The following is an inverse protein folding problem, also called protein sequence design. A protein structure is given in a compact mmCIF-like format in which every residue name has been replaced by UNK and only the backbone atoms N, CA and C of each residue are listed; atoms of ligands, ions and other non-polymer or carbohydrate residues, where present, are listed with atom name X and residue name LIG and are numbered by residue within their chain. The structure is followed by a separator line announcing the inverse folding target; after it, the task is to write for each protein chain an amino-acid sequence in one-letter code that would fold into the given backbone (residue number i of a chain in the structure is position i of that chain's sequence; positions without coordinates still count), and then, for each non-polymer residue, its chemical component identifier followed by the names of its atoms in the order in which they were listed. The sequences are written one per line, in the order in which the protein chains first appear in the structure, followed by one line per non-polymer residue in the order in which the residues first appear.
data_IF_159625334587
#
_entry.id   IF_159625334587
#
_cell.length_a   1.000
_cell.length_b   1.000
_cell.length_c   1.000
_cell.angle_alpha   90.00
_cell.angle_beta   90.00
_cell.angle_gamma   90.00
#
_symmetry.space_group_name_H-M   'P 1'
#
loop_
_entity.id
_entity.type
_entity.pdbx_description
1 polymer ?
#
# COMPACT_ATOMS: atom_id res chain seq x y z
N UNK A 1 15.36 4.56 -25.93
CA UNK A 1 13.86 5.46 -26.00
C UNK A 1 14.43 6.83 -26.25
N UNK A 2 15.28 7.86 -25.77
CA UNK A 2 15.69 8.69 -25.81
C UNK A 2 16.59 9.72 -26.96
N UNK A 3 16.67 8.67 -28.04
CA UNK A 3 17.40 9.02 -29.28
C UNK A 3 16.52 10.55 -29.71
N UNK A 4 15.79 10.56 -29.91
CA UNK A 4 14.42 11.42 -30.25
C UNK A 4 14.72 13.02 -29.07
N UNK A 5 15.23 12.86 -27.98
CA UNK A 5 15.42 13.91 -27.07
C UNK A 5 16.14 14.53 -27.06
N UNK A 6 17.42 14.43 -28.27
CA UNK A 6 18.66 15.22 -28.11
C UNK A 6 18.36 16.38 -28.76
N UNK A 7 18.68 17.47 -27.80
CA UNK A 7 18.71 19.12 -27.64
C UNK A 7 17.19 19.36 -27.22
N UNK A 8 16.70 19.27 -26.76
CA UNK A 8 15.31 19.34 -25.65
C UNK A 8 15.14 19.10 -24.13
N UNK A 9 14.18 19.78 -23.62
CA UNK A 9 14.19 18.87 -22.05
C UNK A 9 13.01 17.60 -22.29
N UNK A 10 13.64 17.19 -21.55
CA UNK A 10 12.63 15.86 -21.52
C UNK A 10 11.13 15.90 -20.98
N UNK A 11 10.19 15.23 -21.55
CA UNK A 11 9.04 15.09 -21.50
C UNK A 11 8.51 14.37 -19.66
N UNK A 12 7.90 15.32 -19.01
CA UNK A 12 7.53 14.46 -17.77
C UNK A 12 7.65 13.34 -17.67
N UNK A 13 6.45 12.38 -18.84
CA UNK A 13 6.56 10.56 -18.76
C UNK A 13 7.98 10.42 -18.87
N UNK A 14 9.04 10.97 -20.02
CA UNK A 14 10.20 10.27 -20.01
C UNK A 14 11.12 10.38 -18.76
N UNK A 15 10.54 11.16 -17.79
CA UNK A 15 11.61 11.52 -16.56
C UNK A 15 10.50 10.22 -15.88
N UNK A 16 9.25 10.24 -15.87
CA UNK A 16 8.97 9.01 -15.27
C UNK A 16 9.58 7.32 -15.18
N UNK A 17 9.65 7.34 -17.05
CA UNK A 17 10.22 6.36 -17.12
C UNK A 17 11.48 6.32 -16.68
N UNK A 18 12.58 7.04 -16.72
CA UNK A 18 13.65 7.17 -16.28
C UNK A 18 13.77 6.48 -14.55
N UNK A 19 13.14 7.13 -13.61
CA UNK A 19 13.01 6.82 -12.13
C UNK A 19 12.45 5.37 -12.44
N UNK A 20 11.35 4.99 -13.46
CA UNK A 20 11.12 3.68 -12.85
C UNK A 20 12.18 2.61 -13.69
N UNK A 21 12.88 2.91 -14.48
CA UNK A 21 14.28 2.12 -14.74
C UNK A 21 15.22 1.82 -13.77
N UNK A 22 15.30 3.38 -12.62
CA UNK A 22 16.10 3.06 -12.16
C UNK A 22 15.76 1.72 -10.82
N UNK A 23 14.25 2.35 -10.10
CA UNK A 23 13.40 1.61 -9.65
C UNK A 23 13.98 0.31 -9.29
N UNK A 24 14.26 -0.25 -11.05
CA UNK A 24 13.92 -2.13 -11.37
C UNK A 24 15.53 -2.36 -11.36
N UNK A 25 16.46 -1.91 -10.94
CA UNK A 25 17.55 -2.35 -10.82
C UNK A 25 17.94 -2.93 -8.35
N UNK A 26 16.74 -2.36 -8.38
CA UNK A 26 16.69 -2.78 -6.54
C UNK A 26 15.46 -3.92 -6.90
N UNK A 27 14.93 -4.90 -7.75
CA UNK A 27 14.51 -6.10 -7.26
C UNK A 27 15.49 -6.65 -7.42
N UNK A 28 15.13 -7.84 -6.37
CA UNK A 28 16.19 -9.07 -6.11
C UNK A 28 15.02 -10.25 -5.60
N UNK A 29 15.14 -11.06 -6.21
CA UNK A 29 14.47 -12.12 -6.17
C UNK A 29 12.80 -12.26 -6.38
N UNK A 30 12.51 -11.44 -7.51
CA UNK A 30 11.23 -11.16 -7.78
C UNK A 30 10.59 -10.61 -6.48
N UNK A 31 11.32 -9.90 -5.79
CA UNK A 31 10.73 -8.91 -4.57
C UNK A 31 11.15 -7.33 -4.77
N UNK A 32 10.25 -6.51 -5.30
CA UNK A 32 10.18 -4.89 -5.67
C UNK A 32 10.80 -4.47 -4.00
N UNK A 33 12.19 -3.90 -3.74
CA UNK A 33 12.08 -3.19 -2.89
C UNK A 33 12.37 -1.75 -2.77
N UNK A 34 11.96 -1.60 -3.89
CA UNK A 34 11.57 0.11 -4.42
C UNK A 34 10.15 0.43 -4.54
N UNK A 35 9.46 1.66 -4.38
CA UNK A 35 8.26 1.93 -4.83
C UNK A 35 8.19 3.23 -5.24
N UNK A 36 7.68 4.05 -6.58
CA UNK A 36 7.24 5.38 -6.17
C UNK A 36 5.92 5.79 -6.42
N UNK A 37 5.64 6.97 -6.29
CA UNK A 37 4.92 7.64 -7.05
C UNK A 37 4.93 8.64 -7.66
N UNK A 38 4.29 8.95 -8.43
CA UNK A 38 4.26 10.09 -9.39
C UNK A 38 2.85 10.79 -9.52
N UNK A 39 3.47 12.28 -8.66
CA UNK A 39 2.21 13.73 -8.81
C UNK A 39 2.26 14.42 -9.81
N UNK A 40 1.43 13.76 -11.02
CA UNK A 40 1.64 14.52 -12.35
C UNK A 40 0.24 15.93 -12.16
N UNK A 41 0.69 17.18 -13.20
CA UNK A 41 -0.21 18.38 -13.14
C UNK A 41 -1.69 17.53 -14.02
N UNK A 42 -2.68 18.39 -13.77
CA UNK A 42 -4.06 18.10 -14.42
C UNK A 42 -3.85 18.19 -16.23
N UNK A 43 -3.21 18.58 -16.55
CA UNK A 43 -2.69 19.42 -18.10
C UNK A 43 -2.32 18.54 -18.99
N UNK A 44 -1.31 17.57 -17.93
CA UNK A 44 -0.27 16.50 -18.36
C UNK A 44 -1.26 15.10 -18.90
N UNK A 45 -1.59 15.37 -20.45
CA UNK A 45 -1.99 13.66 -21.12
C UNK A 45 -0.86 12.67 -21.16
N UNK A 46 0.08 12.86 -21.08
CA UNK A 46 1.08 11.83 -21.33
C UNK A 46 1.01 10.97 -20.34
N UNK A 47 0.86 11.80 -18.75
CA UNK A 47 0.49 10.98 -17.56
C UNK A 47 -0.69 10.65 -17.57
N UNK A 48 -1.67 11.03 -17.57
CA UNK A 48 -3.02 11.11 -17.91
C UNK A 48 -3.08 9.43 -18.29
N UNK A 49 -2.43 9.37 -19.44
CA UNK A 49 -2.40 7.77 -20.51
C UNK A 49 -1.68 7.01 -19.96
N UNK A 50 -0.32 7.09 -18.98
CA UNK A 50 0.71 6.70 -18.73
C UNK A 50 0.47 5.29 -19.03
N UNK A 51 -0.41 4.24 -18.07
CA UNK A 51 -1.11 3.11 -17.71
C UNK A 51 -2.44 2.82 -18.72
N UNK A 52 -2.80 3.33 -19.82
CA UNK A 52 -4.31 3.05 -20.50
C UNK A 52 -3.59 1.77 -21.68
N UNK A 53 -4.41 1.15 -21.68
CA UNK A 53 -4.03 -0.22 -22.85
C UNK A 53 -3.27 -1.16 -21.99
N UNK A 54 -2.42 -1.83 -23.27
CA UNK A 54 -1.56 -2.60 -23.23
C UNK A 54 -0.01 -2.33 -22.53
N UNK A 55 -0.01 -1.59 -21.70
CA UNK A 55 1.01 -0.54 -21.41
C UNK A 55 2.10 -1.63 -20.86
N UNK A 56 1.64 -2.73 -20.64
CA UNK A 56 2.81 -3.66 -19.75
C UNK A 56 3.29 -4.29 -20.71
N UNK A 57 3.06 -4.54 -22.06
CA UNK A 57 3.41 -5.21 -23.00
C UNK A 57 5.01 -3.94 -23.41
N UNK A 58 4.66 -3.06 -23.42
CA UNK A 58 5.87 -2.13 -23.78
C UNK A 58 6.32 -0.81 -23.01
N UNK A 59 5.91 -0.81 -21.79
CA UNK A 59 6.25 -0.19 -20.86
C UNK A 59 6.44 -0.80 -20.03
N UNK A 60 6.69 -2.01 -19.56
CA UNK A 60 6.48 -2.91 -18.10
C UNK A 60 7.12 -1.76 -16.76
N UNK A 61 8.27 -1.20 -17.43
CA UNK A 61 8.69 -0.40 -15.99
C UNK A 61 7.89 0.32 -15.52
N UNK A 62 6.98 0.91 -15.80
CA UNK A 62 5.97 2.02 -15.09
C UNK A 62 5.30 0.80 -14.34
N UNK A 63 5.00 -0.26 -14.42
CA UNK A 63 4.71 -1.34 -12.90
C UNK A 63 5.15 -0.64 -11.37
N UNK A 64 6.35 0.03 -11.84
CA UNK A 64 7.30 0.50 -10.37
C UNK A 64 6.87 1.34 -9.76
N UNK A 65 5.93 2.54 -10.14
CA UNK A 65 5.34 3.79 -10.21
C UNK A 65 3.87 3.59 -10.14
N UNK A 66 3.24 4.20 -9.02
CA UNK A 66 1.60 4.48 -9.05
C UNK A 66 1.78 5.85 -9.17
N UNK A 67 0.55 6.13 -10.43
CA UNK A 67 0.20 7.58 -10.56
C UNK A 67 -0.85 8.32 -9.98
N UNK A 68 -0.44 9.67 -9.75
CA UNK A 68 -1.44 9.82 -9.44
C UNK A 68 -1.89 11.89 -9.94
N UNK A 69 -2.97 12.13 -10.17
CA UNK A 69 -2.85 13.70 -10.75
C UNK A 69 -3.44 14.79 -9.13
N UNK A 70 -1.60 15.69 -8.93
CA UNK A 70 -1.70 16.55 -8.21
C UNK A 70 -2.92 17.87 -8.48
N UNK A 71 -3.90 18.12 -7.60
CA UNK A 71 -5.03 18.92 -7.53
C UNK A 71 -4.38 20.19 -6.66
N UNK A 72 -4.55 21.33 -6.94
CA UNK A 72 -4.29 22.22 -6.15
C UNK A 72 -5.19 22.51 -5.16
N UNK A 73 -6.66 22.06 -5.31
CA UNK A 73 -7.28 22.21 -4.44
C UNK A 73 -8.43 21.64 -5.17
N UNK A 74 -10.07 21.45 -4.58
CA UNK A 74 -11.40 21.29 -5.53
C UNK A 74 -11.46 22.28 -6.47
N UNK A 75 -11.28 20.97 -7.74
CA UNK A 75 -11.70 21.55 -9.35
C UNK A 75 -12.83 21.75 -9.31
N UNK A 76 -12.99 22.94 -10.66
CA UNK A 76 -14.10 22.89 -11.30
C UNK A 76 -14.89 21.67 -11.96
N UNK A 77 -16.49 21.23 -12.12
CA UNK A 77 -16.82 20.10 -12.06
C UNK A 77 -16.31 19.48 -13.79
N UNK A 78 -16.09 20.48 -14.43
CA UNK A 78 -15.70 19.78 -16.16
C UNK A 78 -14.43 19.35 -16.15
N UNK A 79 -13.64 19.53 -15.04
CA UNK A 79 -12.10 19.49 -14.97
C UNK A 79 -12.17 17.97 -13.99
N UNK A 80 -13.09 18.14 -13.10
CA UNK A 80 -12.93 16.49 -12.44
C UNK A 80 -13.51 15.71 -12.70
N UNK A 81 -14.57 15.74 -13.82
CA UNK A 81 -15.45 14.27 -14.43
C UNK A 81 -14.48 14.19 -15.31
N UNK A 82 -13.59 15.29 -16.03
CA UNK A 82 -12.76 14.53 -17.40
C UNK A 82 -11.63 13.51 -16.60
N UNK A 83 -11.24 13.96 -15.55
CA UNK A 83 -10.30 13.17 -14.89
C UNK A 83 -11.01 11.97 -14.21
N UNK A 84 -12.42 12.07 -13.78
CA UNK A 84 -13.17 11.03 -13.50
C UNK A 84 -13.40 9.74 -14.51
N UNK A 85 -13.54 10.28 -15.93
CA UNK A 85 -13.97 9.43 -16.71
C UNK A 85 -12.65 8.78 -17.36
N UNK A 86 -11.74 9.18 -17.44
CA UNK A 86 -10.40 8.79 -17.78
C UNK A 86 -9.64 7.52 -16.48
N UNK A 87 -10.15 7.79 -15.42
CA UNK A 87 -10.02 6.91 -14.30
C UNK A 87 -10.71 5.64 -14.82
N UNK A 88 -11.93 6.59 -14.79
CA UNK A 88 -12.85 4.62 -15.33
C UNK A 88 -12.73 4.39 -16.64
N UNK A 89 -12.15 4.68 -17.63
CA UNK A 89 -11.97 4.22 -19.06
C UNK A 89 -10.41 3.74 -19.08
N UNK A 90 -9.39 4.11 -18.35
CA UNK A 90 -8.24 3.11 -17.61
C UNK A 90 -8.43 1.67 -17.40
N UNK A 91 -9.52 1.41 -16.68
CA UNK A 91 -9.60 0.27 -16.37
C UNK A 91 -8.31 -0.60 -15.43
N UNK A 92 -7.04 0.52 -14.94
CA UNK A 92 -6.09 -0.08 -14.57
C UNK A 92 -6.31 0.96 -12.91
N UNK A 93 -7.23 1.69 -12.65
CA UNK A 93 -7.22 2.45 -11.45
C UNK A 93 -6.17 3.15 -11.08
N UNK A 94 -5.51 3.61 -12.37
CA UNK A 94 -4.67 5.15 -12.63
C UNK A 94 -5.49 6.29 -13.63
N UNK A 95 -5.34 7.59 -13.11
CA UNK A 95 -4.12 7.78 -12.19
C UNK A 95 -5.36 8.12 -11.19
N UNK A 96 -4.64 7.84 -9.78
CA UNK A 96 -5.49 8.09 -8.15
C UNK A 96 -5.40 9.85 -8.21
N UNK A 97 -6.47 9.94 -7.00
CA UNK A 97 -6.72 11.35 -7.00
C UNK A 97 -5.23 11.83 -5.74
N UNK A 98 -4.56 13.10 -5.92
CA UNK A 98 -3.84 13.91 -4.55
C UNK A 98 -4.03 14.52 -4.65
N UNK A 99 -4.83 15.51 -3.63
CA UNK A 99 -4.91 17.08 -2.97
C UNK A 99 -4.19 17.55 -2.17
N UNK A 100 -3.43 18.39 -2.92
CA UNK A 100 -2.01 19.30 -2.14
C UNK A 100 -2.76 20.19 -1.10
N UNK A 101 -3.93 21.01 -0.98
CA UNK A 101 -4.66 21.65 -0.36
C UNK A 101 -4.77 20.83 0.73
N UNK A 102 -5.51 19.84 0.32
CA UNK A 102 -6.53 18.68 1.33
C UNK A 102 -5.27 18.79 2.36
N UNK A 103 -4.28 18.03 1.67
CA UNK A 103 -3.02 17.62 2.65
C UNK A 103 -2.51 18.62 3.37
N UNK A 104 -2.38 19.63 3.04
CA UNK A 104 -1.78 20.76 3.76
C UNK A 104 -2.89 21.13 4.89
N UNK A 105 -4.09 21.37 4.71
CA UNK A 105 -5.63 20.89 5.84
C UNK A 105 -4.67 20.52 6.63
N UNK A 106 -4.74 18.87 6.52
CA UNK A 106 -4.74 18.02 7.40
C UNK A 106 -3.50 17.91 7.92
N UNK A 107 -1.93 18.57 7.55
CA UNK A 107 -0.62 18.33 8.01
C UNK A 107 -1.09 19.59 9.18
N UNK A 108 -2.07 20.80 9.03
CA UNK A 108 -2.06 21.82 9.73
C UNK A 108 -3.17 21.58 11.14
N UNK A 109 -3.95 20.53 11.22
CA UNK A 109 -4.92 20.24 12.23
C UNK A 109 -4.69 20.21 13.47
N UNK A 110 -2.90 19.95 13.79
CA UNK A 110 -2.91 19.45 14.79
C UNK A 110 -1.46 20.74 15.61
N UNK A 111 -1.90 21.59 14.99
CA UNK A 111 -0.77 22.88 15.33
C UNK A 111 0.70 22.57 15.73
N UNK A 112 1.36 21.41 15.25
CA UNK A 112 2.46 20.80 14.89
C UNK A 112 3.64 21.08 14.20
N UNK A 113 2.74 21.12 12.88
CA UNK A 113 3.64 21.21 11.71
C UNK A 113 3.53 22.05 10.99
N UNK A 114 4.98 22.91 10.42
CA UNK A 114 5.25 24.06 9.26
C UNK A 114 4.06 23.46 8.25
N UNK A 115 3.13 24.69 7.75
CA UNK A 115 2.74 24.48 6.58
C UNK A 115 2.97 25.04 5.12
N UNK A 116 3.90 26.19 5.38
CA UNK A 116 4.32 26.33 4.10
C UNK A 116 5.33 25.95 3.08
N UNK A 117 5.02 24.64 2.73
CA UNK A 117 5.77 23.73 1.94
C UNK A 117 4.57 23.42 0.91
N UNK A 118 5.59 22.87 -0.12
CA UNK A 118 4.89 22.13 -0.98
C UNK A 118 4.86 20.78 -0.85
N UNK A 119 3.82 19.96 -0.21
CA UNK A 119 3.70 18.83 0.08
C UNK A 119 3.30 18.01 -1.17
N UNK A 120 4.21 16.80 -1.00
CA UNK A 120 3.57 15.15 -1.38
C UNK A 120 3.36 14.21 -1.09
N UNK A 121 3.75 12.79 -1.15
CA UNK A 121 3.25 11.91 0.17
C UNK A 121 4.52 10.77 -0.68
N UNK A 122 4.68 9.45 0.00
CA UNK A 122 5.07 8.44 -0.13
C UNK A 122 3.98 7.77 -1.40
N UNK A 123 4.73 6.57 -1.85
CA UNK A 123 4.36 6.12 -2.55
C UNK A 123 2.92 4.84 -2.47
N UNK A 124 2.61 4.71 -1.20
CA UNK A 124 1.43 4.34 -1.09
C UNK A 124 0.16 5.97 -0.73
N UNK A 125 0.53 6.51 -0.33
CA UNK A 125 -0.10 7.89 -0.05
C UNK A 125 -0.30 8.21 1.50
N UNK A 126 -0.08 7.23 2.28
CA UNK A 126 -0.10 7.29 3.53
C UNK A 126 0.32 8.67 4.32
N UNK A 127 1.59 8.79 3.84
CA UNK A 127 2.56 10.13 4.81
C UNK A 127 2.32 11.22 3.80
N UNK A 128 2.16 12.42 4.38
CA UNK A 128 2.36 13.64 4.26
C UNK A 128 3.40 14.12 4.33
N UNK A 129 4.59 14.32 3.67
CA UNK A 129 5.91 14.96 3.17
C UNK A 129 6.47 16.50 2.60
N UNK A 130 7.22 16.29 2.58
CA UNK A 130 7.80 17.79 2.19
C UNK A 130 8.62 17.57 1.52
N UNK A 131 9.37 18.34 0.75
CA UNK A 131 10.62 17.89 -0.55
C UNK A 131 11.76 17.67 0.57
N UNK A 132 12.50 16.31 -0.15
CA UNK A 132 13.73 15.92 1.16
C UNK A 132 13.30 15.37 2.67
N UNK A 133 12.37 14.44 2.80
CA UNK A 133 11.90 14.25 3.99
C UNK A 133 11.95 12.66 3.95
N UNK A 134 12.03 12.04 5.54
CA UNK A 134 11.82 10.83 5.47
C UNK A 134 10.59 10.58 6.57
N UNK A 135 9.63 9.33 6.83
CA UNK A 135 8.86 9.01 7.77
C UNK A 135 9.61 7.62 8.55
N UNK A 136 9.02 7.62 9.37
CA UNK A 136 9.46 6.12 10.49
C UNK A 136 8.10 5.48 10.44
N UNK A 137 7.84 4.31 9.65
CA UNK A 137 6.74 3.64 10.30
C UNK A 137 6.88 2.46 10.93
N UNK A 138 5.67 2.06 11.67
CA UNK A 138 5.38 1.23 12.54
C UNK A 138 4.07 0.67 12.75
N UNK A 139 3.61 -0.79 12.69
CA UNK A 139 2.36 -1.45 12.66
C UNK A 139 1.70 -1.86 13.78
N UNK A 140 0.68 -1.59 14.32
CA UNK A 140 -0.13 -2.44 15.19
C UNK A 140 -1.07 -3.44 14.39
N UNK A 141 -1.23 -4.03 14.90
CA UNK A 141 -1.82 -5.87 14.40
C UNK A 141 -3.25 -6.05 15.29
N UNK A 142 -4.15 -5.19 14.41
CA UNK A 142 -5.68 -5.48 15.59
C UNK A 142 -5.99 -6.71 14.71
N UNK A 143 -6.74 -7.49 15.65
CA UNK A 143 -7.09 -8.67 16.05
C UNK A 143 -8.63 -8.63 16.42
N UNK A 144 -9.55 -9.83 16.01
CA UNK A 144 -10.50 -9.85 16.19
C UNK A 144 -10.79 -9.84 17.73
N UNK A 145 -10.06 -9.83 18.96
CA UNK A 145 -10.49 -10.32 20.00
C UNK A 145 -9.64 -9.32 20.72
N UNK A 146 -9.39 -8.29 19.89
CA UNK A 146 -9.00 -6.29 20.70
C UNK A 146 -10.11 -5.89 21.08
N UNK A 147 -9.84 -5.49 22.40
CA UNK A 147 -10.71 -4.23 23.04
C UNK A 147 -9.67 -2.75 22.92
N UNK A 148 -10.44 -2.01 23.65
CA UNK A 148 -9.42 -0.50 23.62
C UNK A 148 -8.42 -0.51 24.81
N UNK A 149 -8.40 -0.55 25.81
CA UNK A 149 -7.40 -1.40 26.28
C UNK A 149 -6.10 -2.60 25.74
N UNK A 150 -6.31 -3.28 25.37
CA UNK A 150 -5.26 -4.09 24.37
C UNK A 150 -4.74 -3.60 23.23
N UNK A 151 -5.65 -2.70 22.50
CA UNK A 151 -5.53 -1.43 21.47
C UNK A 151 -4.12 -0.30 21.54
N UNK A 152 -4.43 0.55 22.83
CA UNK A 152 -3.98 1.53 23.59
C UNK A 152 -2.09 0.75 23.76
N UNK A 153 -2.38 -0.35 24.57
CA UNK A 153 -1.10 -0.90 24.60
C UNK A 153 -0.29 -1.07 23.54
N UNK A 154 -0.46 -1.81 22.53
CA UNK A 154 -0.28 -1.85 21.02
C UNK A 154 0.32 -0.61 20.43
N UNK A 155 -0.68 0.49 20.76
CA UNK A 155 -0.27 1.75 20.13
C UNK A 155 1.09 2.67 20.75
N UNK A 156 0.72 2.48 22.02
CA UNK A 156 2.05 2.60 22.97
C UNK A 156 3.24 2.02 22.35
N UNK A 157 3.27 0.87 22.21
CA UNK A 157 4.49 0.57 22.22
C UNK A 157 5.22 0.47 20.58
N UNK A 158 4.18 0.80 19.65
CA UNK A 158 4.26 1.23 18.64
C UNK A 158 5.01 2.59 18.07
N UNK A 159 4.45 3.57 18.90
CA UNK A 159 5.16 4.68 19.01
C UNK A 159 6.03 5.13 19.68
N UNK A 160 6.50 4.30 20.85
CA UNK A 160 7.71 3.76 21.07
C UNK A 160 8.63 3.57 20.47
N UNK A 161 8.34 2.76 19.59
CA UNK A 161 9.38 2.02 18.61
C UNK A 161 9.59 2.89 17.51
N UNK A 162 8.81 3.29 17.30
CA UNK A 162 8.66 4.88 15.64
C UNK A 162 9.62 5.99 16.46
N UNK A 163 9.56 6.46 17.46
CA UNK A 163 9.86 7.19 18.21
C UNK A 163 11.52 7.14 18.06
N UNK A 164 11.98 5.78 19.00
CA UNK A 164 13.55 5.56 18.86
C UNK A 164 13.95 5.28 17.54
N UNK A 165 13.20 4.72 16.55
CA UNK A 165 13.49 4.86 15.07
C UNK A 165 13.93 6.20 14.58
N UNK A 166 13.17 7.28 14.86
CA UNK A 166 13.19 8.02 13.98
C UNK A 166 14.88 9.25 14.73
N UNK A 167 15.24 8.90 15.86
CA UNK A 167 16.60 9.24 16.10
C UNK A 167 17.95 8.68 15.05
N UNK A 168 17.38 8.10 14.55
CA UNK A 168 18.13 6.97 13.46
C UNK A 168 18.36 7.98 11.99
N UNK A 169 19.15 9.34 11.73
CA UNK A 169 19.79 10.00 11.20
C UNK A 169 20.96 10.37 10.68
N UNK A 170 21.65 9.33 10.38
CA UNK A 170 22.85 8.90 9.71
C UNK A 170 22.77 8.78 8.28
N UNK A 171 22.54 9.80 7.52
CA UNK A 171 22.34 9.34 6.20
C UNK A 171 23.44 9.53 5.08
N UNK A 172 24.39 8.57 5.28
CA UNK A 172 25.86 8.96 4.86
C UNK A 172 25.74 9.20 3.24
N UNK A 173 25.04 8.72 2.38
CA UNK A 173 25.24 9.31 0.82
C UNK A 173 23.72 10.18 0.29
N UNK A 174 23.11 10.90 1.44
CA UNK A 174 22.15 11.80 1.17
C UNK A 174 23.01 13.33 1.36
N UNK A 175 22.18 14.14 0.89
CA UNK A 175 22.81 15.59 1.19
C UNK A 175 21.82 16.06 2.40
N UNK A 176 22.84 16.98 2.95
CA UNK A 176 22.38 17.43 4.12
C UNK A 176 21.05 17.85 4.68
N UNK A 177 20.14 18.36 3.81
CA UNK A 177 18.98 18.72 3.57
C UNK A 177 17.66 17.70 4.03
N UNK A 178 18.05 16.47 3.60
CA UNK A 178 17.28 15.33 4.41
C UNK A 178 17.33 14.81 5.84
N UNK A 179 18.80 15.10 6.41
CA UNK A 179 18.65 15.02 7.57
C UNK A 179 18.10 16.02 8.89
N UNK A 180 18.30 17.22 8.06
CA UNK A 180 17.85 18.31 8.90
C UNK A 180 16.41 18.29 8.85
N UNK A 181 15.70 18.19 7.81
CA UNK A 181 14.55 18.11 7.31
C UNK A 181 13.99 16.91 8.56
N UNK A 182 14.53 15.78 8.43
CA UNK A 182 14.46 14.26 9.37
C UNK A 182 13.94 14.71 11.02
N UNK A 183 15.49 15.53 10.93
CA UNK A 183 15.73 16.11 12.46
C UNK A 183 14.65 17.10 13.36
N UNK A 184 14.19 17.63 12.53
CA UNK A 184 13.27 19.14 12.71
C UNK A 184 11.81 18.21 12.58
N UNK A 185 11.04 17.61 11.74
CA UNK A 185 9.50 16.89 11.75
C UNK A 185 9.92 15.77 12.94
N UNK A 186 10.94 15.12 12.78
CA UNK A 186 10.57 13.35 13.51
C UNK A 186 9.96 12.51 12.83
N UNK A 187 9.17 12.55 11.55
CA UNK A 187 7.91 12.47 11.75
C UNK A 187 7.75 10.76 12.15
N UNK A 188 6.46 10.61 12.17
CA UNK A 188 6.10 9.14 12.23
C UNK A 188 4.89 8.51 11.78
N UNK A 189 4.85 7.22 11.82
CA UNK A 189 3.72 6.74 10.92
C UNK A 189 3.28 5.66 11.17
N UNK A 190 2.68 6.00 13.06
CA UNK A 190 2.50 4.69 13.58
C UNK A 190 0.56 4.51 12.70
N UNK A 191 0.44 2.92 12.07
CA UNK A 191 -0.20 2.33 11.65
C UNK A 191 -1.17 1.72 11.85
N UNK A 192 -2.74 1.00 11.69
CA UNK A 192 -3.28 0.05 12.05
C UNK A 192 -3.28 -0.66 10.91
N UNK A 193 -3.38 -2.31 11.20
CA UNK A 193 -3.98 -3.28 10.42
C UNK A 193 -4.76 -4.61 10.66
N UNK A 194 -5.46 -4.82 9.87
CA UNK A 194 -6.62 -5.88 11.04
C UNK A 194 -8.12 -5.10 10.94
N UNK A 195 -8.42 -3.75 10.57
CA UNK A 195 -8.97 -2.69 10.98
C UNK A 195 -10.49 -3.45 10.89
N UNK A 196 -10.42 -4.09 9.91
CA UNK A 196 -11.68 -4.59 9.28
C UNK A 196 -12.19 -6.33 9.97
N UNK A 197 -10.70 -6.86 10.33
CA UNK A 197 -11.23 -7.75 11.48
C UNK A 197 -12.07 -7.64 12.52
N UNK A 198 -11.61 -6.52 13.12
CA UNK A 198 -12.24 -6.12 14.49
C UNK A 198 -13.89 -4.98 14.38
N UNK A 199 -14.69 -4.65 15.07
CA UNK A 199 -15.26 -4.64 14.69
C UNK A 199 -15.73 -2.88 16.23
N UNK A 200 -14.95 -2.93 17.18
CA UNK A 200 -14.62 -1.75 17.70
C UNK A 200 -14.87 -0.39 17.25
N UNK A 201 -14.57 0.11 15.94
CA UNK A 201 -14.01 1.24 15.29
C UNK A 201 -15.36 2.32 15.68
N UNK A 202 -15.46 3.23 16.41
CA UNK A 202 -16.17 4.43 16.72
C UNK A 202 -14.86 5.75 16.48
N UNK A 203 -15.63 6.80 16.50
CA UNK A 203 -15.06 8.48 16.03
C UNK A 203 -14.28 8.66 17.70
N UNK A 204 -14.81 7.90 18.89
CA UNK A 204 -14.27 7.99 20.24
C UNK A 204 -12.97 6.96 20.63
N UNK A 205 -13.39 5.87 20.01
CA UNK A 205 -12.05 4.97 19.94
C UNK A 205 -11.09 5.16 19.19
N UNK A 206 -11.30 6.03 17.58
CA UNK A 206 -10.14 6.52 17.18
C UNK A 206 -9.56 7.26 17.65
N UNK A 207 -10.36 8.58 18.18
CA UNK A 207 -9.69 9.81 18.75
C UNK A 207 -8.70 9.51 20.40
N UNK A 208 -9.49 8.56 21.10
CA UNK A 208 -8.50 8.07 21.89
C UNK A 208 -6.86 7.35 22.00
N UNK A 209 -7.61 6.68 20.85
CA UNK A 209 -6.29 5.84 20.44
C UNK A 209 -4.94 6.83 19.91
N UNK A 210 -5.55 7.86 19.31
CA UNK A 210 -4.83 8.90 18.53
C UNK A 210 -3.93 9.83 19.67
N UNK A 211 -4.64 10.17 20.73
CA UNK A 211 -3.66 10.81 21.78
C UNK A 211 -3.10 9.83 22.15
N UNK A 212 -3.30 8.85 22.47
CA UNK A 212 -2.55 7.74 23.31
C UNK A 212 -0.75 7.71 22.38
N UNK A 213 -1.24 7.86 20.96
CA UNK A 213 -0.07 7.93 20.33
C UNK A 213 0.61 9.26 20.28
N UNK A 214 -0.17 10.26 20.49
CA UNK A 214 0.82 11.84 20.62
C UNK A 214 1.30 12.18 22.23
N UNK A 215 0.59 11.67 22.74
CA UNK A 215 1.11 11.44 24.45
C UNK A 215 2.57 10.84 24.45
N UNK A 216 2.39 9.69 24.27
CA UNK A 216 3.17 8.26 23.97
C UNK A 216 4.47 9.49 23.47
N UNK A 217 4.18 9.57 22.48
CA UNK A 217 5.45 10.22 21.50
C UNK A 217 5.88 11.64 22.34
N UNK A 218 5.32 12.52 22.77
CA UNK A 218 5.37 13.43 23.64
C UNK A 218 6.48 13.12 24.71
N UNK A 219 6.13 12.25 25.44
CA UNK A 219 7.07 11.68 26.48
C UNK A 219 8.19 11.32 26.45
N UNK A 220 8.17 10.11 25.16
CA UNK A 220 9.26 9.86 24.86
C UNK A 220 10.38 10.74 23.75
N UNK A 221 9.94 11.68 23.66
CA UNK A 221 10.75 12.81 22.82
C UNK A 221 11.17 13.31 23.49
N UNK A 222 10.72 13.90 24.45
CA UNK A 222 11.36 14.22 25.89
C UNK A 222 12.69 13.82 26.66
N UNK A 223 11.79 12.60 26.81
CA UNK A 223 13.17 11.57 27.40
C UNK A 223 14.57 11.10 26.74
N UNK A 224 14.20 11.43 25.51
CA UNK A 224 15.13 11.02 24.44
C UNK A 224 16.08 12.71 23.78
N UNK A 225 15.26 14.00 24.72
CA UNK A 225 16.01 14.96 24.51
C UNK A 225 15.71 15.65 22.79
N UNK A 226 14.63 15.18 21.98
CA UNK A 226 14.73 15.83 20.45
C UNK A 226 13.26 15.99 20.46
N UNK A 227 12.89 16.90 19.37
CA UNK A 227 11.51 17.45 18.90
C UNK A 227 10.28 16.50 19.22
N UNK A 228 9.46 16.56 19.50
CA UNK A 228 8.23 15.97 19.49
C UNK A 228 7.99 15.41 17.77
N UNK A 229 7.73 14.59 17.22
CA UNK A 229 6.84 14.69 15.81
C UNK A 229 5.78 15.35 15.95
N UNK A 230 6.06 15.99 14.41
CA UNK A 230 4.93 16.74 14.25
C UNK A 230 3.88 16.65 13.23
N UNK A 231 3.64 14.92 12.94
CA UNK A 231 3.03 14.10 12.70
C UNK A 231 3.31 12.64 13.17
N UNK A 232 2.43 12.00 13.36
CA UNK A 232 2.26 10.65 14.31
C UNK A 232 1.69 9.34 13.88
N UNK A 233 0.33 9.71 13.14
CA UNK A 233 -0.40 8.50 12.78
C UNK A 233 -0.93 8.60 11.54
N UNK A 234 -1.12 6.73 10.99
CA UNK A 234 -1.97 6.68 9.44
C UNK A 234 -2.30 5.61 9.71
N UNK A 235 -2.68 5.17 8.36
CA UNK A 235 -3.16 3.78 8.33
C UNK A 235 -2.40 3.09 6.59
N UNK A 236 -1.34 2.61 7.10
CA UNK A 236 -0.85 2.34 5.64
C UNK A 236 -1.84 0.81 4.84
N UNK A 237 -1.42 0.58 3.68
CA UNK A 237 -2.25 -0.86 2.63
C UNK A 237 -1.57 -2.28 3.69
N UNK A 238 -0.30 -2.02 4.08
CA UNK A 238 -0.08 -3.11 4.58
C UNK A 238 -0.34 -4.46 3.96
N UNK A 239 0.42 -4.88 2.76
CA UNK A 239 0.42 -5.63 1.78
C UNK A 239 1.25 -6.39 2.31
N UNK A 240 2.36 -6.58 2.62
CA UNK A 240 3.13 -7.28 3.00
C UNK A 240 3.13 -8.25 4.54
N UNK A 241 2.78 -7.13 5.48
CA UNK A 241 2.94 -7.51 7.01
C UNK A 241 1.63 -8.00 7.06
N UNK A 242 0.53 -7.70 6.62
CA UNK A 242 -1.11 -8.11 6.92
C UNK A 242 -0.90 -9.47 6.78
N UNK A 243 -0.09 -9.81 5.54
CA UNK A 243 0.25 -11.31 4.99
C UNK A 243 0.50 -12.22 6.25
N UNK A 244 2.07 -11.85 6.58
CA UNK A 244 2.82 -12.26 7.27
C UNK A 244 2.07 -12.87 8.74
N UNK A 245 1.09 -11.88 8.86
CA UNK A 245 0.61 -11.81 10.96
C UNK A 245 -0.79 -12.25 10.13
N UNK A 246 -1.25 -12.95 9.37
CA UNK A 246 -2.51 -13.33 8.80
C UNK A 246 -3.86 -12.09 9.48
N UNK A 247 -3.48 -10.61 9.00
CA UNK A 247 -4.81 -9.92 9.37
C UNK A 247 -5.36 -9.50 7.85
N UNK A 248 -6.53 -8.42 8.01
CA UNK A 248 -6.93 -7.55 6.64
C UNK A 248 -6.14 -6.92 6.95
N UNK A 249 -5.40 -6.43 5.41
CA UNK A 249 -4.67 -5.61 4.69
C UNK A 249 -5.17 -4.03 5.70
N UNK A 250 -4.71 -3.27 6.30
CA UNK A 250 -4.48 -1.80 6.66
C UNK A 250 -6.54 -1.69 7.02
N UNK A 251 -6.62 -0.73 5.97
CA UNK A 251 -8.43 -0.33 6.33
C UNK A 251 -9.06 -1.41 5.02
N UNK A 252 -8.27 -2.31 4.52
CA UNK A 252 -9.00 -2.82 3.31
C UNK A 252 -9.97 -4.21 4.14
N UNK A 253 -11.33 -4.73 3.79
CA UNK A 253 -11.77 -5.92 4.05
C UNK A 253 -11.27 -7.28 3.53
N UNK A 254 -11.31 -8.26 4.14
CA UNK A 254 -10.98 -9.84 4.01
C UNK A 254 -11.40 -10.17 2.46
N UNK A 255 -10.66 -10.63 1.90
CA UNK A 255 -11.36 -11.37 0.53
C UNK A 255 -12.30 -12.04 0.63
N UNK A 256 -12.57 -12.93 1.27
CA UNK A 256 -13.77 -13.98 1.47
C UNK A 256 -13.79 -14.23 2.76
N UNK A 257 -15.03 -15.12 3.78
CA UNK A 257 -14.83 -16.24 4.91
C UNK A 257 -13.80 -16.95 4.51
N UNK A 258 -13.86 -18.00 3.15
CA UNK A 258 -12.94 -19.03 2.60
C UNK A 258 -12.29 -18.31 1.65
N UNK A 259 -10.82 -18.55 1.95
CA UNK A 259 -10.60 -18.43 0.28
C UNK A 259 -8.77 -18.81 0.25
N UNK A 260 -8.82 -19.41 -0.69
CA UNK A 260 -7.12 -19.55 -1.61
C UNK A 260 -6.18 -18.24 -1.53
N UNK A 261 -5.18 -18.45 -0.76
CA UNK A 261 -4.12 -17.18 -1.42
C UNK A 261 -2.81 -17.91 -1.87
N UNK A 262 -2.60 -17.31 -3.08
CA UNK A 262 -1.79 -18.24 -4.22
C UNK A 262 -0.30 -17.43 -3.64
N UNK A 263 0.68 -18.07 -3.74
CA UNK A 263 2.04 -17.09 -3.81
C UNK A 263 2.72 -17.36 -5.14
N UNK A 264 3.92 -17.08 -5.61
CA UNK A 264 4.90 -17.32 -6.84
C UNK A 264 6.05 -17.37 -6.18
N UNK A 265 6.66 -18.32 -6.71
CA UNK A 265 8.16 -18.99 -6.00
C UNK A 265 9.19 -19.27 -7.31
N UNK A 266 9.91 -18.31 -8.09
CA UNK A 266 11.11 -19.14 -8.74
C UNK A 266 11.56 -19.85 -8.30
N UNK A 267 11.21 -20.96 -9.39
CA UNK A 267 11.96 -22.66 -9.26
C UNK A 267 13.27 -22.33 -9.17
N UNK A 268 14.48 -21.47 -9.19
CA UNK A 268 15.60 -21.28 -8.74
C UNK A 268 15.93 -20.96 -7.64
N UNK A 269 14.75 -20.14 -6.64
CA UNK A 269 15.26 -19.42 -5.22
C UNK A 269 14.79 -21.31 -4.55
N UNK A 270 15.70 -21.18 -3.15
CA UNK A 270 16.12 -21.74 -2.29
C UNK A 270 15.16 -22.43 -1.36
N UNK A 271 14.25 -21.16 -1.10
CA UNK A 271 13.06 -21.21 -0.56
C UNK A 271 12.21 -22.04 -1.10
N UNK A 272 11.45 -21.97 -2.79
CA UNK A 272 11.10 -22.65 -3.27
C UNK A 272 11.32 -23.95 -3.32
N UNK A 273 12.25 -24.63 -3.67
CA UNK A 273 12.47 -25.72 -3.42
C UNK A 273 12.42 -26.57 -2.26
N UNK A 274 12.78 -25.37 -0.82
CA UNK A 274 12.05 -26.13 -0.08
C UNK A 274 11.28 -26.37 0.94
N UNK A 275 10.05 -25.31 0.20
CA UNK A 275 8.62 -25.61 0.29
C UNK A 275 8.04 -26.52 -0.35
N UNK A 276 8.52 -26.95 -1.59
CA UNK A 276 8.11 -27.80 -2.48
C UNK A 276 8.48 -29.23 -1.35
N UNK A 277 9.40 -29.11 -1.49
CA UNK A 277 10.13 -30.72 -0.59
C UNK A 277 9.28 -30.68 0.81
N UNK A 278 9.01 -30.13 1.89
CA UNK A 278 8.08 -29.88 2.44
C UNK A 278 6.45 -30.13 2.74
N UNK A 279 6.23 -30.74 1.51
CA UNK A 279 4.76 -30.93 1.30
C UNK A 279 4.16 -29.66 1.28
N UNK A 280 3.97 -28.11 0.91
CA UNK A 280 3.15 -27.44 0.61
C UNK A 280 2.61 -27.98 -0.91
N UNK A 281 1.55 -27.46 -0.68
CA UNK A 281 0.22 -27.82 -2.19
C UNK A 281 0.89 -26.53 -3.12
N UNK A 282 1.19 -27.43 -3.90
CA UNK A 282 1.67 -26.13 -5.69
C UNK A 282 1.57 -26.85 -6.82
N UNK A 283 1.58 -25.91 -7.70
CA UNK A 283 1.50 -26.66 -9.45
C UNK A 283 2.38 -25.69 -9.93
N UNK A 284 2.71 -25.80 -11.50
CA UNK A 284 3.36 -24.68 -12.63
C UNK A 284 2.82 -23.60 -12.27
N UNK A 285 3.48 -22.66 -12.42
CA UNK A 285 2.30 -21.54 -13.01
C UNK A 285 2.23 -21.53 -14.77
N UNK A 286 0.39 -21.38 -14.46
CA UNK A 286 0.13 -20.71 -15.89
C UNK A 286 0.97 -20.21 -17.30
N UNK A 287 1.09 -19.23 -16.69
CA UNK A 287 2.33 -18.22 -17.13
C UNK A 287 3.39 -18.58 -18.07
N UNK A 288 4.45 -19.06 -17.11
CA UNK A 288 5.44 -19.45 -16.54
C UNK A 288 5.94 -21.25 -16.49
N UNK A 289 5.68 -22.02 -16.69
CA UNK A 289 5.80 -23.47 -16.13
C UNK A 289 6.77 -23.72 -16.14
N UNK A 290 8.21 -23.50 -16.37
CA UNK A 290 9.26 -23.88 -16.67
C UNK A 290 10.33 -22.79 -15.04
N UNK A 291 9.68 -21.83 -14.85
CA UNK A 291 10.17 -20.70 -14.07
C UNK A 291 9.64 -20.28 -12.69
N UNK A 292 8.53 -21.19 -12.55
CA UNK A 292 7.55 -20.43 -11.39
C UNK A 292 7.10 -21.19 -11.08
N UNK A 293 6.76 -21.19 -9.49
CA UNK A 293 5.91 -22.34 -8.84
C UNK A 293 4.86 -21.82 -8.54
N UNK A 294 3.82 -21.93 -8.51
CA UNK A 294 2.65 -21.52 -7.36
C UNK A 294 2.71 -22.25 -6.76
N UNK A 295 2.42 -21.80 -4.98
CA UNK A 295 1.77 -22.68 -3.98
C UNK A 295 0.64 -22.30 -3.53
N UNK A 296 -0.54 -22.69 -3.06
CA UNK A 296 -1.69 -22.76 -2.69
C UNK A 296 -1.90 -22.70 -1.28
N UNK A 297 -2.45 -21.11 -0.10
CA UNK A 297 -2.65 -21.51 1.28
C UNK A 297 -3.65 -21.41 1.42
N UNK A 298 -4.77 -22.23 2.05
CA UNK A 298 -6.21 -22.22 2.41
C UNK A 298 -6.37 -21.07 3.48
N UNK A 299 -6.95 -20.13 2.89
CA UNK A 299 -6.86 -18.79 4.54
C UNK A 299 -9.03 -19.20 5.01
N UNK A 300 -8.77 -18.80 6.05
CA UNK A 300 -10.17 -18.27 7.02
C UNK A 300 -9.98 -17.16 7.54
N UNK A 301 -11.19 -16.49 7.53
CA UNK A 301 -11.48 -15.55 8.03
C UNK A 301 -11.30 -15.28 9.20
N UNK A 302 -11.42 -14.21 10.76
CA UNK A 302 -12.14 -14.24 11.72
C UNK A 302 -13.62 -14.36 11.69
N UNK A 303 -14.16 -14.82 13.03
CA UNK A 303 -15.46 -14.50 12.92
C UNK A 303 -15.81 -13.40 12.93
N UNK A 304 -16.96 -12.49 12.30
CA UNK A 304 -17.43 -11.37 12.33
C UNK A 304 -16.37 -10.16 11.42
N UNK A 305 -15.28 -10.43 10.64
CA UNK A 305 -14.74 -9.58 9.97
C UNK A 305 -15.21 -9.35 8.89
N UNK A 306 -14.81 -8.45 8.56
CA UNK A 306 -15.61 -8.06 7.39
C UNK A 306 -15.11 -8.33 5.65
N UNK A 307 -15.78 -8.89 5.01
CA UNK A 307 -15.73 -9.21 3.59
C UNK A 307 -15.73 -8.32 2.43
N UNK A 308 -15.14 -8.13 1.50
CA UNK A 308 -15.27 -7.19 0.45
C UNK A 308 -16.65 -7.01 -0.51
N UNK A 309 -17.36 -8.27 -0.14
CA UNK A 309 -18.80 -8.64 -0.70
C UNK A 309 -19.46 -8.25 -0.28
N UNK A 310 -19.36 -7.82 1.19
CA UNK A 310 -20.50 -6.94 2.14
C UNK A 310 -20.15 -5.84 2.38
N UNK A 311 -19.53 -4.91 1.74
CA UNK A 311 -18.95 -3.69 2.07
C UNK A 311 -18.72 -2.91 0.61
N UNK A 312 -19.80 -1.98 -0.12
CA UNK A 312 -19.90 -0.97 -0.85
C UNK A 312 -18.79 0.07 -1.24
N UNK A 313 -18.78 0.72 -2.16
CA UNK A 313 -17.52 1.56 -2.15
C UNK A 313 -17.63 2.32 -1.34
N UNK A 314 -18.97 3.17 -1.29
CA UNK A 314 -19.35 4.13 -0.55
C UNK A 314 -19.20 3.82 0.80
N UNK A 315 -19.76 2.79 0.95
CA UNK A 315 -18.99 2.28 2.82
C UNK A 315 -17.73 2.18 3.13
N UNK A 316 -16.85 1.78 2.24
CA UNK A 316 -15.51 1.90 2.28
C UNK A 316 -14.69 3.43 2.02
N UNK A 317 -15.59 4.55 1.63
CA UNK A 317 -14.88 5.82 1.50
C UNK A 317 -15.63 6.46 3.41
N UNK A 318 -16.83 6.10 3.26
CA UNK A 318 -17.05 6.78 4.95
C UNK A 318 -15.97 5.95 5.98
N UNK A 319 -16.03 4.90 5.79
CA UNK A 319 -15.18 4.14 6.52
C UNK A 319 -13.93 5.13 6.77
N UNK A 320 -13.07 5.19 5.36
CA UNK A 320 -11.87 5.82 5.36
C UNK A 320 -12.05 7.40 5.67
N UNK A 321 -12.93 8.28 6.04
CA UNK A 321 -13.33 9.51 6.34
C UNK A 321 -13.41 9.33 7.90
N UNK A 322 -14.18 8.53 8.45
CA UNK A 322 -14.29 8.21 9.78
C UNK A 322 -12.13 8.51 10.64
N UNK A 323 -11.79 7.27 9.71
CA UNK A 323 -10.20 7.02 9.90
C UNK A 323 -9.08 8.58 9.64
N UNK A 324 -9.67 9.10 8.79
CA UNK A 324 -9.23 9.98 7.97
C UNK A 324 -9.28 11.52 9.32
N UNK A 325 -10.43 11.81 9.73
CA UNK A 325 -10.71 12.52 10.79
C UNK A 325 -10.39 12.47 12.00
N UNK A 326 -10.71 10.65 12.27
CA UNK A 326 -10.26 11.25 14.26
C UNK A 326 -8.76 10.12 14.69
N UNK A 327 -8.47 9.08 13.08
CA UNK A 327 -7.00 8.46 13.72
C UNK A 327 -5.78 9.19 13.01
N UNK A 328 -5.61 9.37 11.83
CA UNK A 328 -4.80 10.23 11.13
C UNK A 328 -4.18 11.62 12.03
N UNK A 329 -2.63 11.83 11.72
CA UNK A 329 -2.30 12.98 11.44
C UNK A 329 -1.59 13.08 10.28
N UNK A 330 -1.16 11.82 9.57
CA UNK A 330 -1.10 12.20 8.14
C UNK A 330 -2.19 11.94 7.42
N UNK A 331 -2.40 10.41 6.96
CA UNK A 331 -3.69 9.74 5.68
C UNK A 331 -4.22 8.40 5.85
N UNK A 332 -5.10 7.99 5.76
CA UNK A 332 -5.56 6.59 5.64
C UNK A 332 -4.89 6.32 4.15
N UNK A 333 -4.32 5.09 3.57
CA UNK A 333 -4.33 4.45 2.41
C UNK A 333 -5.18 3.91 2.22
N UNK A 334 -5.81 3.92 0.95
CA UNK A 334 -6.78 2.91 0.58
C UNK A 334 -7.03 3.15 -0.79
N UNK A 335 -7.03 1.94 -1.17
CA UNK A 335 -7.78 1.54 -3.11
C UNK A 335 -8.99 0.72 -2.78
N UNK A 336 -10.16 1.73 -2.83
CA UNK A 336 -11.29 1.61 -3.44
C UNK A 336 -11.83 0.54 -4.45
N UNK A 337 -12.42 -0.58 -4.27
CA UNK A 337 -12.94 -1.14 -5.42
C UNK A 337 -14.60 -0.84 -5.95
N UNK A 338 -14.33 -0.47 -6.80
CA UNK A 338 -15.69 0.02 -7.56
C UNK A 338 -16.46 -0.70 -8.47
N UNK A 339 -17.69 -1.09 -8.48
CA UNK A 339 -18.62 -2.11 -8.64
C UNK A 339 -18.90 -1.02 -10.19
N UNK A 340 -19.42 -2.00 -11.35
CA UNK A 340 -19.67 -1.35 -12.59
C UNK A 340 -20.91 0.11 -12.37
N UNK A 341 -21.84 -0.40 -11.68
CA UNK A 341 -22.98 0.72 -11.11
C UNK A 341 -22.64 1.66 -9.85
N UNK A 342 -21.68 1.47 -9.15
CA UNK A 342 -21.27 2.57 -8.31
C UNK A 342 -20.60 3.53 -8.49
N UNK A 343 -20.15 3.43 -9.62
CA UNK A 343 -18.80 4.82 -10.27
C UNK A 343 -19.24 6.15 -10.58
N UNK A 344 -21.03 6.55 -10.68
CA UNK A 344 -21.31 7.63 -10.61
C UNK A 344 -21.57 8.37 -9.04
N UNK A 345 -22.59 7.36 -8.15
CA UNK A 345 -22.24 7.75 -6.86
C UNK A 345 -21.21 8.15 -6.32
N UNK A 346 -19.80 6.97 -6.47
CA UNK A 346 -18.48 6.91 -5.58
C UNK A 346 -17.92 8.20 -6.34
N UNK A 347 -18.04 8.82 -7.85
CA UNK A 347 -17.44 10.22 -8.29
C UNK A 347 -18.12 11.53 -7.53
N UNK A 348 -19.87 11.55 -7.51
CA UNK A 348 -20.27 12.46 -6.73
C UNK A 348 -19.84 12.30 -4.92
N UNK A 349 -19.21 11.59 -4.64
CA UNK A 349 -19.10 11.16 -3.24
C UNK A 349 -17.68 11.90 -2.81
N UNK A 350 -16.40 11.50 -4.08
CA UNK A 350 -15.56 12.59 -3.87
C UNK A 350 -15.38 13.67 -4.53
N UNK A 351 -16.64 13.96 -5.24
CA UNK A 351 -16.09 15.74 -5.77
C UNK A 351 -17.33 16.24 -4.32
N UNK A 352 -18.33 16.14 -3.63
CA UNK A 352 -18.81 16.47 -2.46
C UNK A 352 -17.69 16.49 -1.47
N UNK A 353 -16.70 15.65 -1.03
CA UNK A 353 -15.66 15.37 0.32
C UNK A 353 -14.68 16.10 -0.50
N UNK A 354 -14.29 16.53 -1.69
CA UNK A 354 -13.11 16.99 -2.13
C UNK A 354 -11.89 17.47 -1.42
N UNK A 355 -12.57 18.43 -0.65
CA UNK A 355 -11.77 19.25 0.66
C UNK A 355 -10.81 18.39 1.88
N UNK A 356 -11.61 17.35 1.64
CA UNK A 356 -11.04 16.51 3.04
C UNK A 356 -10.20 15.32 2.23
N UNK A 357 -10.68 15.15 0.76
CA UNK A 357 -9.97 13.66 -0.20
C UNK A 357 -8.28 14.27 -0.47
N UNK A 358 -7.58 13.66 0.53
CA UNK A 358 -5.96 14.48 0.56
C UNK A 358 -5.40 13.28 -0.43
N UNK A 359 -5.56 12.04 -0.35
CA UNK A 359 -4.93 11.09 -1.32
C UNK A 359 -6.31 9.68 -1.54
N UNK A 360 -6.88 9.30 -2.87
CA UNK A 360 -7.47 8.30 -2.75
C UNK A 360 -7.21 7.69 -4.26
N UNK A 361 -7.26 6.20 -4.11
CA UNK A 361 -6.88 5.27 -5.51
C UNK A 361 -8.44 4.23 -5.52
N UNK A 362 -8.68 4.09 -6.94
CA UNK A 362 -9.84 3.77 -7.09
C UNK A 362 -9.54 2.57 -8.07
N UNK A 363 -10.06 1.03 -7.91
CA UNK A 363 -10.04 -0.15 -9.04
C UNK A 363 -10.96 -0.25 -9.28
N UNK A 364 -11.51 -0.82 -10.53
CA UNK A 364 -12.84 -1.57 -11.06
C UNK A 364 -12.68 -3.21 -10.23
N UNK A 365 -13.84 -3.63 -9.41
CA UNK A 365 -14.46 -4.46 -8.65
C UNK A 365 -14.04 -5.72 -9.58
N UNK A 366 -13.52 -7.04 -9.26
CA UNK A 366 -13.05 -8.18 -10.30
C UNK A 366 -13.13 -9.26 -9.17
N UNK A 367 -14.19 -10.03 -9.69
CA UNK A 367 -14.14 -11.51 -9.49
C UNK A 367 -13.04 -12.23 -9.18
N UNK A 368 -12.32 -12.34 -10.02
CA UNK A 368 -10.74 -12.94 -9.43
C UNK A 368 -10.68 -14.33 -10.30
N UNK A 369 -11.65 -14.62 -11.00
CA UNK A 369 -12.34 -15.71 -11.58
C UNK A 369 -10.88 -16.45 -12.85
N UNK A 370 -9.82 -15.30 -13.12
CA UNK A 370 -8.93 -16.39 -14.07
C UNK A 370 -7.90 -17.21 -13.07
N UNK A 371 -7.24 -18.55 -14.04
CA UNK A 371 -6.68 -19.34 -13.42
C UNK A 371 -5.37 -19.03 -12.61
N UNK A 372 -5.14 -19.16 -11.25
CA UNK A 372 -3.96 -18.62 -10.49
C UNK A 372 -4.15 -17.44 -10.01
N UNK A 373 -5.23 -16.78 -9.40
CA UNK A 373 -5.49 -15.52 -9.77
C UNK A 373 -4.75 -15.54 -7.86
N UNK A 374 -4.32 -14.44 -7.32
CA UNK A 374 -3.69 -14.13 -6.08
C UNK A 374 -4.42 -14.35 -4.88
N UNK A 375 -5.94 -14.31 -5.41
CA UNK A 375 -7.37 -14.62 -4.28
C UNK A 375 -8.23 -15.67 -4.97
N UNK A 376 -8.77 -16.52 -4.44
CA UNK A 376 -9.40 -17.40 -4.92
C UNK A 376 -10.63 -17.75 -4.16
N UNK A 377 -12.12 -17.36 -4.52
CA UNK A 377 -13.35 -17.82 -3.58
C UNK A 377 -13.61 -19.05 -3.49
N UNK A 378 -13.26 -19.73 -2.14
CA UNK A 378 -13.68 -21.18 -2.15
C UNK A 378 -14.77 -21.69 -0.71
N UNK A 379 -16.00 -22.42 -0.76
CA UNK A 379 -16.33 -22.42 0.40
C UNK A 379 -15.94 -23.44 1.68
N UNK A 380 -16.17 -23.53 2.64
CA UNK A 380 -15.87 -24.22 4.11
C UNK A 380 -15.37 -25.60 3.53
N UNK A 381 -16.07 -26.67 2.98
CA UNK A 381 -15.73 -27.75 2.81
C UNK A 381 -14.53 -27.90 2.19
N UNK A 382 -14.32 -27.36 0.70
CA UNK A 382 -12.81 -26.77 0.28
C UNK A 382 -11.94 -26.69 0.74
N UNK A 383 -11.90 -25.33 1.67
CA UNK A 383 -11.29 -25.54 3.24
C UNK A 383 -10.82 -25.94 3.62
N UNK A 384 -11.32 -27.06 4.56
CA UNK A 384 -10.95 -27.91 5.18
C UNK A 384 -10.30 -28.97 4.38
N UNK A 385 -10.47 -29.63 3.12
CA UNK A 385 -10.46 -30.39 2.27
C UNK A 385 -8.97 -29.78 1.75
N UNK A 386 -8.46 -28.82 2.13
CA UNK A 386 -7.33 -28.32 1.60
C UNK A 386 -6.02 -28.05 2.64
N UNK A 387 -7.03 -27.95 3.78
CA UNK A 387 -6.23 -27.69 5.05
C UNK A 387 -5.30 -29.47 5.80
N UNK A 388 -6.25 -30.25 5.11
CA UNK A 388 -5.98 -31.35 5.31
C UNK A 388 -4.33 -32.07 4.79
N UNK A 389 -4.39 -31.02 3.48
CA UNK A 389 -3.25 -31.66 2.43
C UNK A 389 -2.27 -30.60 2.93
N UNK A 390 -2.29 -29.62 3.74
CA UNK A 390 -1.05 -28.63 4.60
C UNK A 390 -0.53 -29.19 5.31
N UNK A 391 1.17 -29.15 5.26
CA UNK A 391 1.84 -29.96 6.34
C UNK A 391 1.36 -30.27 7.91
N UNK A 392 1.53 -30.75 8.65
CA UNK A 392 1.10 -30.14 9.81
C UNK A 392 2.23 -29.37 10.56
N UNK A 393 3.42 -29.61 10.20
CA UNK A 393 4.71 -28.41 10.40
C UNK A 393 5.79 -28.45 9.50
N UNK A 394 6.16 -27.50 9.63
CA UNK A 394 7.67 -26.97 8.73
C UNK A 394 8.93 -26.87 9.38
N UNK A 395 9.59 -27.77 9.07
CA UNK A 395 10.95 -27.48 10.37
C UNK A 395 11.70 -26.68 9.37
N UNK A 396 11.74 -24.95 9.64
CA UNK A 396 12.17 -23.71 9.14
C UNK A 396 13.93 -23.76 9.21
N UNK A 397 14.43 -24.51 10.35
CA UNK A 397 15.56 -24.88 10.61
C UNK A 397 16.62 -25.49 9.36
N UNK A 398 15.51 -26.44 8.43
CA UNK A 398 16.27 -26.66 7.29
C UNK A 398 16.64 -26.03 6.32
N UNK A 399 16.02 -24.75 5.65
CA UNK A 399 15.90 -24.06 4.89
C UNK A 399 17.36 -23.38 4.76
N UNK A 400 18.33 -23.27 6.13
CA UNK A 400 19.14 -22.60 6.00
C UNK A 400 20.28 -23.82 4.79
N UNK A 401 19.70 -25.08 4.61
CA UNK A 401 20.51 -26.50 3.80
C UNK A 401 20.26 -26.01 2.32
N UNK A 402 19.41 -25.45 2.00
CA UNK A 402 19.38 -24.63 0.67
C UNK A 402 19.44 -23.66 0.59
N UNK A 403 20.00 -22.71 1.30
CA UNK A 403 20.56 -21.25 0.78
C UNK A 403 21.94 -21.29 0.91
N UNK A 404 22.48 -22.42 0.31
CA UNK A 404 24.35 -22.45 0.28
C UNK A 404 24.21 -21.74 -0.83
N UNK A 405 23.96 -21.20 -2.02
CA UNK A 405 23.91 -20.79 -3.05
C UNK A 405 22.68 -19.58 -3.49
N UNK A 406 22.87 -18.74 -3.88
CA UNK A 406 22.37 -17.45 -4.91
C UNK A 406 22.54 -17.92 -6.34
N UNK A 407 20.61 -18.79 -6.44
CA UNK A 407 21.25 -18.80 -8.09
C UNK A 407 19.66 -18.29 -8.90
N UNK A 408 18.82 -17.52 -8.10
CA UNK A 408 18.14 -16.45 -8.48
C UNK A 408 18.02 -15.94 -9.52
N UNK A 409 17.76 -15.47 -10.70
CA UNK A 409 17.59 -15.07 -11.48
C UNK A 409 16.41 -13.70 -11.61
N UNK A 410 16.66 -12.49 -11.47
CA UNK A 410 15.62 -11.70 -11.21
C UNK A 410 13.83 -11.79 -11.95
N UNK A 411 13.44 -12.71 -11.47
CA UNK A 411 11.80 -12.63 -12.19
C UNK A 411 11.33 -10.87 -12.00
N UNK A 412 10.54 -10.69 -12.83
CA UNK A 412 10.03 -9.33 -12.38
C UNK A 412 8.49 -9.30 -12.47
N UNK A 413 8.23 -9.23 -11.29
CA UNK A 413 6.29 -9.26 -10.69
C UNK A 413 5.54 -7.88 -10.80
N UNK A 414 4.72 -7.91 -11.38
CA UNK A 414 4.00 -6.04 -11.48
C UNK A 414 3.06 -6.38 -10.04
N UNK A 415 3.59 -4.78 -10.14
CA UNK A 415 3.05 -4.22 -8.33
C UNK A 415 1.55 -3.96 -9.06
N UNK A 416 0.52 -4.09 -7.45
CA UNK A 416 -0.49 -3.58 -7.55
C UNK A 416 -2.07 -4.52 -8.64
N UNK A 417 -2.48 -5.33 -8.13
CA UNK A 417 -3.36 -5.93 -7.84
C UNK A 417 -4.16 -4.79 -6.22
N UNK A 418 -5.93 -4.93 -6.42
CA UNK A 418 -5.82 -3.77 -5.30
C UNK A 418 -5.87 -4.82 -4.15
N UNK A 419 -5.40 -5.86 -3.56
CA UNK A 419 -5.18 -6.15 -2.59
C UNK A 419 -3.38 -6.58 -2.31
N UNK A 420 -2.76 -6.28 -2.88
CA UNK A 420 -1.44 -6.58 -2.71
C UNK A 420 -0.80 -6.02 -4.04
N UNK A 421 0.82 -5.96 -2.93
CA UNK A 421 1.38 -4.96 -3.83
C UNK A 421 2.64 -6.12 -4.66
N UNK A 422 2.19 -6.94 -5.34
CA UNK A 422 3.07 -7.61 -6.03
C UNK A 422 2.85 -7.39 -7.84
N UNK A 423 4.35 -8.62 -7.83
CA UNK A 423 4.96 -7.63 -9.61
C UNK A 423 4.79 -8.58 -10.00
N UNK A 424 3.81 -9.11 -11.73
CA UNK A 424 4.11 -9.84 -12.44
C UNK A 424 4.82 -9.58 -13.55
N UNK A 425 6.02 -10.38 -13.68
CA UNK A 425 6.92 -10.12 -15.04
C UNK A 425 6.05 -10.92 -16.26
N UNK A 426 5.93 -9.56 -17.33
CA UNK A 426 5.11 -10.01 -18.52
C UNK A 426 6.32 -10.08 -19.81
N UNK A 427 7.29 -10.09 -19.56
CA UNK A 427 8.41 -9.91 -20.51
C UNK A 427 9.29 -10.95 -20.84
N UNK A 428 8.88 -11.77 -20.94
CA UNK A 428 10.14 -13.19 -21.55
C UNK A 428 9.34 -14.01 -22.78
N UNK A 429 9.08 -13.10 -23.87
CA UNK A 429 9.75 -13.78 -25.39
C UNK A 429 11.06 -14.47 -25.46
#
# INVERSE_FOLDING_TARGET
KFKGAKGRRLFPIECHDIMCKIGEVVVVGGVRRSALISLSNLGDDQMRHAKSGQWWENEGQRALANNSVAFKGKPEMGTFMREWTSLYESKSGERGIFNRQAAKVKASENGRREIDHEFGCNPCSEIILRPYQFCNLTEVVCRATDDLASLTEKVRMATILGTLQSTLTSFKYLRKIWKDNTEEERLLGVSLTGILDNNIWTEEVLSILREVAVETNKKMAKDLGIPQSTAITCVKPSGTVSQLVDSASGIHARHNDYYIRTVRGDNKDPLTQFMKESGIPHEPCVMKPDSTTVFSFPMKSPSGAVTRTQMSAIEQLEYWLMFQRHWCEHKPSVTVSVKEDEWMDVGAWVYKNFDEVSGISFLPFSDHTYAQAPYQDIDETKYYALSSEMPESIDWSKLADYEKEDTTSGGRELACTADACEVVDLTSN
#
